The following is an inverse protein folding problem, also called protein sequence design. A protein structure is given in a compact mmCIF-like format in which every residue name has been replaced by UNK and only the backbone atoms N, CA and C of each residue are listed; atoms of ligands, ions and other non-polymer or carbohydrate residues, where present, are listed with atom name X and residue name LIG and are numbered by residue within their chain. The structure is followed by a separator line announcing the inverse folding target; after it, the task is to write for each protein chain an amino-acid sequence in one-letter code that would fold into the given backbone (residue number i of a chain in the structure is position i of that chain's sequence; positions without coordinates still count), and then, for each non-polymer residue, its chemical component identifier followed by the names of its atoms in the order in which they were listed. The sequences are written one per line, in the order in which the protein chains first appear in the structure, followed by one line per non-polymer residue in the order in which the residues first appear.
data_IF_779689095993
#
_entry.id   IF_779689095993
#
_cell.length_a   1.000
_cell.length_b   1.000
_cell.length_c   1.000
_cell.angle_alpha   90.00
_cell.angle_beta   90.00
_cell.angle_gamma   90.00
#
_symmetry.space_group_name_H-M   'P 1'
#
loop_
_entity.id
_entity.type
_entity.pdbx_description
1 polymer ?
#
# COMPACT_ATOMS: atom_id res chain seq x y z
N UNK A 1 -29.74 34.75 -15.32
CA UNK A 1 -30.28 33.27 -16.18
C UNK A 1 -29.25 32.95 -17.28
N UNK A 2 -27.73 32.28 -16.70
CA UNK A 2 -26.67 31.82 -17.22
C UNK A 2 -26.79 30.07 -17.73
N UNK A 3 -27.36 29.98 -19.17
CA UNK A 3 -27.40 28.76 -19.90
C UNK A 3 -25.89 28.18 -19.90
N UNK A 4 -25.45 27.27 -19.20
CA UNK A 4 -24.76 26.61 -19.90
C UNK A 4 -24.81 25.66 -21.42
N UNK A 5 -23.85 25.73 -22.24
CA UNK A 5 -23.99 25.34 -23.20
C UNK A 5 -23.35 23.03 -22.87
N UNK A 6 -24.25 22.31 -22.78
CA UNK A 6 -24.26 21.27 -22.82
C UNK A 6 -23.00 20.83 -24.34
N UNK A 7 -22.54 20.60 -24.07
CA UNK A 7 -21.24 20.41 -25.18
C UNK A 7 -21.42 19.14 -25.88
N UNK A 8 -22.62 19.14 -26.21
CA UNK A 8 -23.11 17.83 -26.87
C UNK A 8 -22.70 17.94 -28.34
N UNK A 9 -21.60 17.47 -29.08
CA UNK A 9 -20.87 17.17 -30.54
C UNK A 9 -19.63 17.57 -30.68
N UNK A 10 -18.70 16.93 -30.58
CA UNK A 10 -17.92 16.89 -31.07
C UNK A 10 -17.13 14.44 -31.06
N UNK A 11 -17.39 14.42 -32.46
CA UNK A 11 -17.34 12.96 -32.35
C UNK A 11 -15.54 12.72 -31.63
N UNK A 12 -15.49 12.70 -30.28
CA UNK A 12 -14.71 12.23 -29.25
C UNK A 12 -14.58 10.60 -29.48
N UNK A 13 -12.90 10.54 -30.79
CA UNK A 13 -12.65 9.65 -31.02
C UNK A 13 -11.83 8.76 -30.16
N UNK A 14 -12.26 8.68 -29.24
CA UNK A 14 -11.38 8.00 -27.93
C UNK A 14 -10.56 7.11 -28.32
N UNK A 15 -9.15 7.74 -28.38
CA UNK A 15 -7.89 6.99 -28.84
C UNK A 15 -7.03 6.49 -27.79
N UNK A 16 -7.69 6.17 -26.78
CA UNK A 16 -7.06 5.72 -25.24
C UNK A 16 -8.13 4.97 -24.57
N UNK A 17 -7.84 3.57 -24.42
CA UNK A 17 -8.99 3.18 -23.36
C UNK A 17 -8.91 3.25 -22.30
N UNK A 18 -7.34 3.61 -21.70
CA UNK A 18 -6.96 4.14 -20.72
C UNK A 18 -8.30 5.09 -19.57
N UNK A 19 -8.23 6.27 -20.63
CA UNK A 19 -8.92 7.17 -20.88
C UNK A 19 -10.15 7.46 -20.51
N UNK A 20 -10.49 6.38 -21.56
CA UNK A 20 -12.46 5.98 -21.53
C UNK A 20 -12.50 4.87 -19.89
N UNK A 21 -11.94 3.80 -19.39
CA UNK A 21 -12.36 3.29 -18.08
C UNK A 21 -12.12 4.35 -17.25
N UNK A 22 -11.28 5.36 -17.30
CA UNK A 22 -11.00 6.71 -16.42
C UNK A 22 -12.46 7.50 -15.91
N UNK A 23 -12.84 7.43 -16.94
CA UNK A 23 -13.96 8.38 -17.47
C UNK A 23 -15.49 7.57 -17.19
N UNK A 24 -15.31 6.55 -17.17
CA UNK A 24 -16.42 5.44 -16.89
C UNK A 24 -16.52 4.74 -15.89
N UNK A 25 -15.00 5.15 -14.64
CA UNK A 25 -15.40 4.69 -13.17
C UNK A 25 -15.10 3.57 -13.79
N UNK A 26 -14.54 2.97 -14.30
CA UNK A 26 -14.12 1.29 -14.21
C UNK A 26 -12.67 1.48 -14.07
N UNK A 27 -11.59 1.19 -12.73
CA UNK A 27 -10.77 1.55 -12.79
C UNK A 27 -10.29 0.28 -11.13
N UNK A 28 -9.63 0.23 -10.57
CA UNK A 28 -8.90 -0.32 -9.61
C UNK A 28 -8.80 0.54 -8.40
N UNK A 29 -9.86 -0.02 -7.37
CA UNK A 29 -10.24 1.07 -6.45
C UNK A 29 -9.02 1.16 -5.63
N UNK A 30 -7.93 0.82 -5.56
CA UNK A 30 -6.84 0.76 -4.63
C UNK A 30 -5.93 1.31 -5.30
N UNK A 31 -5.48 1.00 -7.03
CA UNK A 31 -4.65 1.83 -7.19
C UNK A 31 -4.82 3.12 -8.21
N UNK A 32 -6.08 3.00 -9.07
CA UNK A 32 -6.65 3.99 -9.89
C UNK A 32 -5.87 3.20 -11.44
N UNK A 33 -5.11 2.11 -11.44
CA UNK A 33 -5.33 1.42 -12.89
C UNK A 33 -6.10 0.99 -13.41
N UNK A 34 -5.84 1.66 -14.69
CA UNK A 34 -7.20 0.14 -15.97
C UNK A 34 -6.84 -0.75 -15.63
N UNK A 35 -7.72 -2.01 -16.76
CA UNK A 35 -7.87 -3.21 -16.60
C UNK A 35 -7.00 -3.98 -18.07
N UNK A 36 -7.60 -2.71 -18.71
CA UNK A 36 -7.41 -2.63 -20.42
C UNK A 36 -6.49 -1.26 -20.94
N UNK A 37 -5.33 -1.74 -21.32
CA UNK A 37 -4.35 -0.41 -21.97
C UNK A 37 -4.18 -0.80 -23.03
N UNK A 38 -5.16 -0.81 -23.99
CA UNK A 38 -5.52 -1.02 -25.92
C UNK A 38 -5.89 0.73 -25.71
N UNK A 39 -4.66 1.03 -26.90
CA UNK A 39 -5.32 2.37 -27.13
C UNK A 39 -4.10 3.42 -26.94
N UNK A 40 -2.61 3.48 -27.76
CA UNK A 40 -1.89 4.81 -27.67
C UNK A 40 -1.33 5.69 -26.39
N UNK A 41 -1.37 4.66 -25.51
CA UNK A 41 -0.60 4.99 -24.02
C UNK A 41 1.07 5.45 -24.49
N UNK A 42 1.40 6.54 -24.91
CA UNK A 42 2.50 6.55 -25.25
C UNK A 42 4.39 6.41 -24.64
N UNK A 43 4.18 5.14 -25.34
CA UNK A 43 6.19 4.50 -25.23
C UNK A 43 5.48 3.29 -23.65
N UNK A 44 4.37 2.69 -23.99
CA UNK A 44 3.96 1.73 -22.99
C UNK A 44 3.34 0.93 -24.12
N UNK A 45 4.35 -0.26 -23.94
CA UNK A 45 3.91 -1.53 -24.79
C UNK A 45 3.41 -2.76 -24.16
N UNK A 46 1.62 -2.70 -24.15
CA UNK A 46 1.40 -3.30 -23.46
C UNK A 46 1.31 -5.25 -22.73
N UNK A 47 2.54 -5.36 -24.18
CA UNK A 47 2.59 -7.00 -24.27
C UNK A 47 3.89 -6.92 -23.17
N UNK A 48 4.47 -6.24 -23.08
CA UNK A 48 5.94 -5.82 -22.44
C UNK A 48 5.70 -6.61 -20.69
N UNK A 49 6.24 -7.69 -20.07
CA UNK A 49 6.04 -8.35 -18.96
C UNK A 49 6.11 -7.52 -18.02
N UNK A 50 6.33 -7.16 -18.12
CA UNK A 50 6.19 -5.26 -16.71
C UNK A 50 5.28 -4.85 -16.59
N UNK A 51 4.09 -4.59 -17.79
CA UNK A 51 2.44 -4.28 -17.34
C UNK A 51 1.37 -5.42 -17.08
N UNK A 52 2.18 -6.84 -17.47
CA UNK A 52 1.15 -7.97 -17.79
C UNK A 52 -0.04 -7.73 -16.38
N UNK A 53 0.47 -7.29 -15.15
CA UNK A 53 -0.10 -7.29 -14.59
C UNK A 53 -1.64 -6.38 -14.10
N UNK A 54 -1.37 -5.32 -15.14
CA UNK A 54 -2.64 -5.05 -15.22
C UNK A 54 -3.87 -5.29 -15.73
N UNK A 55 -3.69 -6.47 -16.52
CA UNK A 55 -4.34 -7.39 -17.28
C UNK A 55 -5.22 -8.51 -16.11
N UNK A 56 -4.15 -8.92 -15.01
CA UNK A 56 -4.86 -10.08 -13.99
C UNK A 56 -5.80 -8.89 -12.76
N UNK A 57 -6.97 -8.96 -12.77
CA UNK A 57 -7.79 -8.32 -12.31
C UNK A 57 -9.06 -9.17 -11.81
N UNK A 58 -9.72 -9.42 -10.58
CA UNK A 58 -10.85 -10.24 -10.08
C UNK A 58 -11.78 -9.00 -9.41
N UNK A 59 -13.29 -9.80 -8.98
CA UNK A 59 -13.52 -8.72 -8.48
C UNK A 59 -13.94 -9.40 -6.72
N UNK A 60 -14.07 -8.79 -6.21
CA UNK A 60 -14.13 -8.87 -4.67
C UNK A 60 -15.13 -8.32 -4.03
N UNK A 61 -16.17 -8.93 -3.39
CA UNK A 61 -16.86 -8.62 -2.80
C UNK A 61 -17.48 -9.56 -1.46
N UNK A 62 -18.82 -9.18 -0.89
CA UNK A 62 -19.43 -10.18 -0.04
C UNK A 62 -20.33 -11.03 -0.81
N UNK A 63 -20.63 -12.45 -0.49
CA UNK A 63 -20.84 -13.36 -1.47
C UNK A 63 -22.32 -13.42 -1.36
N UNK A 64 -23.43 -13.13 0.37
CA UNK A 64 -24.55 -12.87 -0.19
C UNK A 64 -25.24 -11.99 -1.70
N UNK A 65 -24.55 -10.51 -1.79
CA UNK A 65 -24.52 -9.61 -2.56
C UNK A 65 -24.23 -10.13 -3.96
N UNK A 66 -23.61 -10.96 -4.30
CA UNK A 66 -22.75 -11.21 -5.47
C UNK A 66 -23.49 -11.38 -7.09
N UNK A 67 -24.79 -12.38 -6.84
CA UNK A 67 -25.81 -12.19 -7.57
C UNK A 67 -26.88 -11.58 -8.14
N UNK A 68 -26.65 -10.26 -7.18
CA UNK A 68 -27.42 -9.35 -7.20
C UNK A 68 -26.51 -7.87 -8.50
N UNK A 69 -25.57 -8.03 -8.62
CA UNK A 69 -24.81 -7.54 -9.38
C UNK A 69 -24.82 -7.90 -10.63
N UNK A 70 -24.64 -9.42 -11.02
CA UNK A 70 -24.92 -10.36 -12.43
C UNK A 70 -26.18 -9.59 -13.00
N UNK A 71 -25.66 -8.88 -14.52
CA UNK A 71 -26.30 -8.68 -15.09
C UNK A 71 -26.68 -9.41 -16.46
N UNK A 72 -26.30 -10.82 -16.86
CA UNK A 72 -26.58 -11.79 -17.22
C UNK A 72 -27.91 -12.66 -16.82
N UNK A 73 -28.80 -12.96 -17.37
CA UNK A 73 -29.86 -13.82 -16.93
C UNK A 73 -29.46 -15.31 -17.25
N UNK A 74 -28.28 -16.12 -17.53
CA UNK A 74 -27.92 -17.10 -17.37
C UNK A 74 -27.50 -17.98 -16.02
N UNK A 75 -27.77 -18.96 -15.96
CA UNK A 75 -27.32 -19.68 -14.46
C UNK A 75 -26.23 -20.27 -14.25
N UNK A 76 -24.84 -19.48 -14.37
CA UNK A 76 -23.43 -19.65 -14.31
C UNK A 76 -23.48 -20.04 -12.66
N UNK A 77 -22.50 -20.77 -12.05
CA UNK A 77 -21.61 -21.30 -11.45
C UNK A 77 -20.66 -20.60 -11.16
N UNK A 78 -20.49 -19.83 -10.34
CA UNK A 78 -19.26 -18.64 -9.75
C UNK A 78 -18.62 -19.61 -8.25
N UNK A 79 -17.47 -19.54 -9.00
CA UNK A 79 -16.24 -19.89 -8.39
C UNK A 79 -15.78 -18.92 -7.38
N UNK A 80 -16.26 -19.50 -6.31
CA UNK A 80 -15.51 -18.62 -5.02
C UNK A 80 -14.09 -19.14 -4.78
N UNK A 81 -12.96 -18.18 -4.78
CA UNK A 81 -11.60 -18.48 -4.66
C UNK A 81 -10.66 -18.31 -3.42
N UNK A 82 -11.67 -17.25 -2.74
CA UNK A 82 -11.32 -17.35 -1.44
C UNK A 82 -10.77 -17.67 -0.49
N UNK A 83 -11.05 -18.93 -0.08
CA UNK A 83 -11.23 -20.00 0.56
C UNK A 83 -12.42 -19.45 2.08
N UNK A 84 -12.56 -18.25 2.23
CA UNK A 84 -13.46 -17.72 3.31
C UNK A 84 -15.03 -17.52 2.68
N UNK A 85 -16.10 -18.01 3.71
CA UNK A 85 -17.63 -18.07 3.61
C UNK A 85 -17.87 -16.46 3.91
N UNK A 86 -17.05 -15.51 4.25
CA UNK A 86 -16.88 -14.06 4.44
C UNK A 86 -17.00 -13.30 3.19
N UNK A 87 -16.50 -13.78 2.10
CA UNK A 87 -15.98 -13.16 1.16
C UNK A 87 -15.89 -13.87 0.08
N UNK A 88 -16.56 -12.86 -1.08
CA UNK A 88 -16.26 -13.41 -2.27
C UNK A 88 -14.55 -12.96 -2.80
N UNK A 89 -14.29 -13.96 -3.79
CA UNK A 89 -13.09 -13.43 -4.91
C UNK A 89 -13.45 -14.38 -6.17
N UNK A 90 -13.75 -13.60 -7.11
CA UNK A 90 -13.91 -14.48 -8.71
C UNK A 90 -13.11 -14.81 -8.88
N UNK A 91 -12.73 -15.73 -9.82
CA UNK A 91 -11.87 -16.10 -10.85
C UNK A 91 -11.47 -14.80 -11.74
N UNK A 92 -10.33 -14.93 -12.68
CA UNK A 92 -9.57 -14.15 -12.98
C UNK A 92 -10.63 -13.21 -13.90
N UNK A 93 -10.75 -12.16 -14.02
CA UNK A 93 -11.69 -11.45 -15.06
C UNK A 93 -11.43 -10.47 -16.02
N UNK A 94 -11.89 -10.02 -16.91
CA UNK A 94 -12.07 -9.46 -18.12
C UNK A 94 -12.76 -8.53 -17.93
N UNK A 95 -11.91 -7.32 -18.75
CA UNK A 95 -12.70 -6.43 -19.39
C UNK A 95 -12.80 -5.35 -20.68
N UNK A 96 -14.15 -5.52 -21.17
CA UNK A 96 -13.91 -4.93 -22.46
C UNK A 96 -14.52 -3.77 -22.92
N UNK A 97 -14.15 -2.51 -23.09
CA UNK A 97 -14.90 -1.54 -23.54
C UNK A 97 -16.07 -1.47 -24.48
N UNK A 98 -15.83 -2.56 -25.75
CA UNK A 98 -17.24 -2.54 -26.33
C UNK A 98 -18.39 -3.16 -25.36
N UNK A 99 -18.11 -3.96 -24.39
CA UNK A 99 -19.25 -4.86 -23.63
C UNK A 99 -19.63 -4.05 -22.60
N UNK A 100 -20.23 -2.70 -22.67
CA UNK A 100 -21.23 -1.48 -22.12
C UNK A 100 -20.40 -1.53 -20.87
N UNK A 101 -19.33 -1.79 -20.24
CA UNK A 101 -18.44 -1.24 -19.16
C UNK A 101 -19.13 -2.22 -17.64
N UNK A 102 -19.23 -3.12 -18.31
CA UNK A 102 -19.55 -4.75 -17.18
C UNK A 102 -18.43 -5.59 -17.57
N UNK A 103 -17.88 -5.91 -16.34
CA UNK A 103 -17.02 -7.02 -15.95
C UNK A 103 -17.04 -8.76 -16.10
N UNK A 104 -16.94 -9.13 -16.89
CA UNK A 104 -16.60 -10.56 -17.17
C UNK A 104 -16.02 -11.63 -16.80
N UNK A 105 -17.00 -12.17 -16.11
CA UNK A 105 -16.01 -13.34 -14.92
C UNK A 105 -16.14 -14.81 -16.11
N UNK A 106 -15.39 -15.62 -16.17
CA UNK A 106 -15.56 -16.82 -17.13
C UNK A 106 -16.65 -17.53 -15.97
N UNK A 107 -17.49 -18.39 -16.83
CA UNK A 107 -17.66 -19.91 -15.77
C UNK A 107 -16.96 -21.25 -15.80
N UNK A 108 -17.07 -21.48 -15.66
CA UNK A 108 -16.75 -23.10 -15.30
C UNK A 108 -16.94 -23.55 -16.74
N UNK A 109 -15.93 -24.92 -17.51
CA UNK A 109 -15.82 -25.62 -18.33
C UNK A 109 -17.21 -25.58 -19.02
N UNK A 110 -18.28 -25.30 -18.77
CA UNK A 110 -19.46 -26.19 -19.46
C UNK A 110 -20.22 -24.94 -18.85
N UNK A 111 -20.23 -24.05 -18.29
CA UNK A 111 -20.70 -22.54 -18.22
C UNK A 111 -20.79 -21.77 -19.08
N UNK A 112 -21.92 -20.62 -19.16
CA UNK A 112 -21.41 -19.48 -20.28
C UNK A 112 -21.07 -18.18 -19.05
N UNK A 113 -20.45 -17.71 -19.70
CA UNK A 113 -19.57 -16.63 -18.73
C UNK A 113 -20.54 -15.17 -18.17
N UNK A 114 -20.45 -15.00 -16.83
CA UNK A 114 -21.07 -13.81 -16.32
C UNK A 114 -20.61 -12.79 -16.10
N UNK A 115 -21.68 -11.66 -16.78
CA UNK A 115 -21.17 -10.31 -16.41
C UNK A 115 -21.85 -9.19 -15.64
N UNK A 116 -20.61 -8.91 -14.91
CA UNK A 116 -21.15 -7.89 -13.64
C UNK A 116 -21.44 -6.63 -13.92
N UNK A 117 -21.88 -6.21 -13.09
CA UNK A 117 -22.46 -4.40 -12.53
C UNK A 117 -21.36 -3.70 -11.58
N UNK A 118 -19.81 -4.02 -11.65
CA UNK A 118 -19.43 -3.19 -10.76
C UNK A 118 -19.18 -1.83 -10.10
N UNK A 119 -18.94 -1.71 -8.83
CA UNK A 119 -19.10 -0.15 -7.85
C UNK A 119 -20.20 0.04 -8.05
N UNK A 120 -21.92 -0.61 -8.48
CA UNK A 120 -23.48 -0.10 -8.63
C UNK A 120 -23.72 -0.18 -7.86
N UNK A 121 -24.23 0.72 -6.98
CA UNK A 121 -25.33 1.09 -5.74
C UNK A 121 -26.39 1.19 -6.06
N UNK A 122 -27.15 -0.03 -5.75
CA UNK A 122 -27.98 -0.86 -5.36
C UNK A 122 -28.36 -0.27 -4.25
N UNK A 123 -29.67 -0.23 -3.61
CA UNK A 123 -29.51 0.50 -2.07
C UNK A 123 -29.55 -0.96 -1.24
N UNK A 124 -28.83 0.05 -0.39
CA UNK A 124 -28.07 -0.98 0.93
C UNK A 124 -27.71 -2.07 0.96
N UNK A 125 -27.32 -3.04 -0.64
CA UNK A 125 -26.40 -3.97 -0.65
C UNK A 125 -24.44 -3.83 -0.34
N UNK A 126 -24.34 -4.50 -0.46
CA UNK A 126 -22.75 -4.72 -0.46
C UNK A 126 -22.46 -4.57 -2.26
N UNK A 127 -21.46 -3.80 -2.55
CA UNK A 127 -21.00 -3.44 -3.78
C UNK A 127 -19.95 -4.69 -4.27
N UNK A 128 -19.90 -4.86 -5.65
CA UNK A 128 -18.11 -5.66 -6.43
C UNK A 128 -17.00 -5.15 -6.62
N UNK A 129 -16.02 -4.86 -5.97
CA UNK A 129 -15.04 -3.99 -6.17
C UNK A 129 -13.97 -4.66 -6.98
N UNK A 130 -13.45 -4.29 -8.36
CA UNK A 130 -12.69 -4.45 -9.42
C UNK A 130 -11.44 -4.40 -8.94
N UNK A 131 -10.33 -5.14 -8.88
CA UNK A 131 -8.95 -5.27 -8.32
C UNK A 131 -8.02 -6.11 -9.21
N UNK A 132 -7.32 -5.23 -8.76
CA UNK A 132 -5.92 -6.09 -9.74
C UNK A 132 -5.26 -7.25 -8.94
N UNK A 133 -5.14 -7.93 -9.17
CA UNK A 133 -4.56 -9.62 -7.96
C UNK A 133 -3.09 -8.99 -7.07
N UNK A 134 -2.66 -8.84 -8.09
CA UNK A 134 -1.45 -7.61 -7.06
C UNK A 134 -1.95 -6.67 -6.22
N UNK A 135 -2.81 -5.87 -6.23
CA UNK A 135 -3.36 -5.03 -5.08
C UNK A 135 -4.19 -5.46 -4.44
N UNK A 136 -4.61 -7.11 -4.29
CA UNK A 136 -5.06 -7.50 -3.08
C UNK A 136 -3.92 -8.02 -2.42
N UNK A 137 -3.04 -8.24 -3.43
CA UNK A 137 -1.90 -9.34 -2.32
C UNK A 137 -1.11 -8.69 -1.70
N UNK A 138 -0.94 -7.01 -2.07
CA UNK A 138 -0.15 -5.99 -1.14
C UNK A 138 -1.40 -5.86 0.15
N UNK A 139 -2.22 -5.56 -0.73
CA UNK A 139 -3.75 -5.17 1.04
C UNK A 139 -3.55 -6.17 1.82
N UNK A 140 -3.55 -7.26 1.85
CA UNK A 140 -3.78 -7.95 2.70
C UNK A 140 -2.26 -8.61 3.26
N UNK A 141 -1.03 -8.48 2.73
CA UNK A 141 0.15 -8.17 4.17
C UNK A 141 0.08 -6.77 4.46
N UNK A 142 -0.68 -5.49 4.44
CA UNK A 142 -0.45 -4.81 4.89
C UNK A 142 -1.11 -4.93 6.12
N UNK A 143 -2.61 -5.36 5.80
CA UNK A 143 -3.41 -6.21 6.89
C UNK A 143 -2.91 -7.00 7.69
N UNK A 144 -2.21 -8.06 7.45
CA UNK A 144 -1.17 -8.94 8.65
C UNK A 144 -0.47 -8.32 9.04
N UNK A 145 0.04 -7.47 8.55
CA UNK A 145 1.08 -6.28 8.77
C UNK A 145 0.65 -5.50 10.25
N UNK A 146 -0.60 -5.03 10.23
CA UNK A 146 -1.38 -4.15 10.98
C UNK A 146 -1.79 -5.19 12.33
N UNK A 147 -2.08 -6.27 11.90
CA UNK A 147 -2.97 -7.37 12.83
C UNK A 147 -1.58 -7.74 13.44
N UNK A 148 -0.28 -7.92 13.54
CA UNK A 148 0.13 -8.57 14.64
C UNK A 148 0.29 -7.18 15.87
N UNK A 149 0.27 -6.07 15.78
CA UNK A 149 -0.02 -4.69 16.95
C UNK A 149 -1.32 -5.38 17.58
N UNK A 150 -2.36 -5.70 17.30
CA UNK A 150 -3.82 -5.83 17.71
C UNK A 150 -4.37 -7.04 17.67
N UNK A 151 -4.91 -7.18 19.09
CA UNK A 151 -5.60 -8.25 19.49
C UNK A 151 -7.30 -8.57 19.11
N UNK A 152 -7.66 -7.57 18.57
CA UNK A 152 -9.37 -7.51 18.51
C UNK A 152 -10.01 -8.68 16.89
N UNK A 153 -8.56 -7.75 16.27
CA UNK A 153 -8.99 -8.39 14.77
C UNK A 153 -8.18 -9.20 14.12
N UNK A 154 -6.93 -9.93 15.03
CA UNK A 154 -6.11 -10.74 14.68
C UNK A 154 -6.73 -12.04 14.13
N UNK A 155 -7.95 -12.47 14.13
CA UNK A 155 -8.34 -13.83 14.11
C UNK A 155 -9.02 -14.14 12.68
N UNK A 156 -9.95 -12.58 12.02
CA UNK A 156 -10.37 -12.56 10.67
C UNK A 156 -9.07 -12.78 9.39
N UNK A 157 -9.60 -12.90 8.02
CA UNK A 157 -8.49 -13.71 7.54
C UNK A 157 -8.57 -12.09 6.88
N UNK A 158 -7.11 -12.02 6.16
CA UNK A 158 -6.88 -10.70 5.65
C UNK A 158 -8.00 -9.90 4.11
N UNK A 159 -8.17 -10.74 3.51
CA UNK A 159 -9.46 -10.74 2.61
C UNK A 159 -10.84 -10.02 3.03
N UNK A 160 -10.88 -10.65 4.14
CA UNK A 160 -12.47 -10.23 4.43
C UNK A 160 -12.30 -8.97 5.33
N UNK A 161 -10.71 -8.34 6.04
CA UNK A 161 -11.26 -6.71 6.72
C UNK A 161 -10.68 -6.28 5.16
N UNK A 162 -9.69 -6.81 4.29
CA UNK A 162 -10.10 -6.21 2.59
C UNK A 162 -11.30 -5.53 2.38
N UNK A 163 -12.21 -6.34 2.24
CA UNK A 163 -13.79 -6.50 1.51
C UNK A 163 -14.21 -5.45 2.71
N UNK A 164 -13.98 -5.61 3.92
CA UNK A 164 -14.77 -4.16 4.96
C UNK A 164 -14.47 -3.58 5.09
N UNK A 165 -13.14 -3.16 4.91
CA UNK A 165 -12.69 -0.98 4.78
C UNK A 165 -12.87 -0.83 3.26
N UNK A 166 -13.34 -1.55 2.17
CA UNK A 166 -13.43 -1.10 1.03
C UNK A 166 -15.02 -0.61 0.65
N UNK A 167 -15.92 -1.69 1.32
CA UNK A 167 -17.30 -1.73 1.47
C UNK A 167 -17.41 -0.07 2.65
N UNK A 168 -16.80 -0.18 3.73
CA UNK A 168 -17.16 1.07 4.56
C UNK A 168 -17.19 1.93 4.20
N UNK A 169 -15.67 2.30 3.31
CA UNK A 169 -15.35 3.33 2.42
C UNK A 169 -16.20 3.66 1.26
N UNK A 170 -16.76 2.64 0.88
CA UNK A 170 -17.67 3.09 -0.38
C UNK A 170 -19.13 3.29 -0.05
N UNK A 171 -19.28 2.70 1.58
CA UNK A 171 -20.86 3.46 2.02
C UNK A 171 -20.86 4.71 2.82
N UNK A 172 -19.45 5.28 3.21
CA UNK A 172 -19.20 6.66 3.46
C UNK A 172 -19.51 7.72 2.31
N UNK A 173 -19.27 7.10 0.65
CA UNK A 173 -18.91 7.81 0.27
C UNK A 173 -20.29 7.81 -0.86
N UNK A 174 -21.39 7.24 -0.16
CA UNK A 174 -22.78 7.13 -1.23
C UNK A 174 -23.57 8.38 -1.37
N UNK A 175 -23.28 9.32 -0.34
CA UNK A 175 -23.80 11.13 -0.53
C UNK A 175 -22.71 11.70 -1.69
N UNK A 176 -21.74 11.27 -2.24
CA UNK A 176 -20.83 11.70 -3.33
C UNK A 176 -21.57 12.45 -4.83
N UNK A 177 -20.94 13.21 -5.15
CA UNK A 177 -21.07 13.43 -6.91
C UNK A 177 -20.60 11.76 -7.58
N UNK A 178 -21.80 11.44 -7.99
CA UNK A 178 -21.75 10.23 -9.20
C UNK A 178 -19.84 10.09 -9.40
N UNK A 179 -19.28 11.50 -10.29
CA UNK A 179 -18.00 11.23 -10.34
C UNK A 179 -17.29 10.51 -9.54
N UNK A 180 -17.12 10.96 -8.20
CA UNK A 180 -16.64 10.99 -7.21
C UNK A 180 -16.91 10.07 -6.64
N UNK A 181 -17.87 9.28 -6.65
CA UNK A 181 -18.75 7.81 -5.49
C UNK A 181 -17.29 6.50 -5.65
N UNK A 182 -17.27 6.43 -6.83
CA UNK A 182 -16.20 5.22 -6.77
C UNK A 182 -14.71 6.20 -6.52
N UNK A 183 -14.68 7.05 -6.19
CA UNK A 183 -13.24 7.40 -5.38
C UNK A 183 -12.98 7.30 -3.76
N UNK A 184 -12.87 6.22 -3.69
CA UNK A 184 -13.39 5.36 -2.16
C UNK A 184 -12.19 5.67 -1.58
N UNK A 185 -10.97 5.87 -2.19
CA UNK A 185 -9.38 6.24 -1.43
C UNK A 185 -8.97 7.97 -2.05
N UNK A 186 -9.80 8.70 -2.22
CA UNK A 186 -9.06 9.93 -2.75
C UNK A 186 -8.18 9.58 -3.82
N UNK A 187 -8.27 8.84 -4.67
CA UNK A 187 -7.02 8.49 -5.57
C UNK A 187 -7.20 9.65 -6.69
N UNK A 188 -8.22 10.16 -6.63
CA UNK A 188 -8.20 11.66 -7.76
C UNK A 188 -7.58 13.06 -7.01
N UNK A 189 -7.00 12.60 -5.54
CA UNK A 189 -6.28 13.77 -4.38
C UNK A 189 -5.00 13.83 -5.40
N UNK A 190 -4.41 15.38 -5.48
CA UNK A 190 -3.15 15.73 -5.67
C UNK A 190 -2.47 16.42 -4.60
N UNK A 191 -1.69 16.36 -4.00
CA UNK A 191 -1.01 16.29 -2.96
C UNK A 191 0.64 17.30 -3.51
N UNK A 192 0.75 18.42 -2.95
CA UNK A 192 1.68 19.28 -3.65
C UNK A 192 3.36 18.63 -2.98
N UNK A 193 3.23 18.07 -2.44
CA UNK A 193 4.85 17.23 -2.18
C UNK A 193 4.91 16.10 -2.57
N UNK A 194 3.75 15.17 -2.80
CA UNK A 194 4.08 14.13 -3.29
C UNK A 194 3.19 13.91 -4.68
N UNK A 195 2.71 14.77 -5.21
CA UNK A 195 1.55 14.68 -6.78
C UNK A 195 0.79 13.93 -6.83
N UNK A 196 0.02 13.38 -8.12
CA UNK A 196 -1.24 12.78 -7.82
C UNK A 196 -1.10 11.21 -7.04
N UNK A 197 -2.10 11.43 -6.12
CA UNK A 197 -2.51 9.87 -5.46
C UNK A 197 -2.42 8.70 -6.59
N UNK A 198 -2.87 8.77 -7.30
CA UNK A 198 -2.58 8.02 -9.24
C UNK A 198 -2.94 8.23 -10.24
N UNK A 199 -3.31 7.54 -11.39
CA UNK A 199 -3.00 7.77 -12.48
C UNK A 199 -4.22 8.74 -12.70
N UNK A 200 -5.63 8.61 -12.10
CA UNK A 200 -7.13 9.29 -11.81
C UNK A 200 -6.49 10.33 -11.74
N UNK A 201 -5.84 10.92 -11.05
CA UNK A 201 -5.65 12.58 -10.45
C UNK A 201 -5.02 12.86 -11.33
N UNK A 202 -3.68 12.88 -12.39
CA UNK A 202 -3.01 13.27 -13.63
C UNK A 202 -3.58 13.93 -14.10
N UNK A 203 -3.14 15.27 -14.17
CA UNK A 203 -3.62 15.78 -15.54
C UNK A 203 -3.16 15.83 -16.86
N UNK A 204 -3.76 16.30 -18.05
CA UNK A 204 -3.32 15.77 -18.75
C UNK A 204 -2.09 16.10 -19.59
N UNK A 205 -1.31 17.05 -19.01
CA UNK A 205 -0.15 17.52 -18.93
C UNK A 205 0.91 16.27 -18.58
N UNK A 206 0.71 15.72 -17.43
CA UNK A 206 1.33 14.98 -17.04
C UNK A 206 1.58 14.07 -17.40
N UNK A 207 0.70 13.41 -18.28
CA UNK A 207 0.43 12.39 -19.03
C UNK A 207 1.13 12.17 -19.88
N UNK A 208 1.61 13.59 -20.92
CA UNK A 208 2.26 13.45 -21.97
C UNK A 208 3.66 13.40 -21.17
N UNK A 209 4.30 13.69 -20.02
CA UNK A 209 5.46 13.94 -19.23
C UNK A 209 6.32 13.06 -19.18
N UNK A 210 5.59 11.48 -19.23
CA UNK A 210 6.23 10.28 -19.28
C UNK A 210 6.43 10.04 -17.31
N UNK A 211 5.86 10.66 -16.78
CA UNK A 211 6.25 10.25 -15.29
C UNK A 211 5.27 9.43 -14.86
N UNK A 212 4.30 9.44 -15.67
CA UNK A 212 2.66 8.32 -15.47
C UNK A 212 3.27 6.81 -15.31
N UNK A 213 4.51 6.79 -16.16
CA UNK A 213 4.87 4.72 -16.29
C UNK A 213 5.43 4.35 -14.94
N UNK A 214 5.62 5.33 -14.23
CA UNK A 214 5.55 4.78 -12.62
C UNK A 214 4.41 4.01 -11.73
N UNK A 215 3.05 4.51 -12.73
CA UNK A 215 1.83 4.04 -11.92
C UNK A 215 1.62 2.49 -12.41
N UNK A 216 2.05 2.00 -13.69
CA UNK A 216 1.86 1.22 -14.02
C UNK A 216 2.96 0.01 -13.85
N UNK A 217 4.40 0.83 -13.55
CA UNK A 217 5.48 -0.71 -13.25
C UNK A 217 5.11 -1.84 -12.21
N UNK A 218 4.82 -2.70 -12.49
CA UNK A 218 4.54 -3.97 -11.61
C UNK A 218 5.42 -3.92 -9.65
N UNK A 219 4.27 -3.74 -8.88
CA UNK A 219 4.68 -3.46 -7.84
C UNK A 219 5.28 -4.58 -6.85
N UNK A 220 4.96 -6.18 -7.15
CA UNK A 220 5.20 -7.14 -6.75
C UNK A 220 6.82 -8.09 -7.34
N UNK A 221 7.50 -6.84 -8.24
CA UNK A 221 8.06 -7.87 -8.87
C UNK A 221 8.82 -6.56 -9.36
N UNK A 222 10.04 -6.04 -8.65
CA UNK A 222 11.25 -4.72 -8.64
C UNK A 222 12.58 -5.98 -8.41
N UNK A 223 13.24 -6.28 -9.70
CA UNK A 223 14.33 -7.23 -10.33
C UNK A 223 15.07 -6.08 -9.45
N UNK A 224 15.42 -4.85 -9.58
CA UNK A 224 16.54 -3.91 -9.01
C UNK A 224 16.69 -3.17 -7.80
N UNK A 225 15.88 -3.69 -6.56
CA UNK A 225 15.54 -3.16 -5.43
C UNK A 225 16.59 -3.33 -4.88
N UNK A 226 17.37 -4.32 -4.89
CA UNK A 226 18.96 -5.09 -3.84
C UNK A 226 19.57 -4.18 -4.46
N UNK A 227 19.90 -3.94 -5.75
CA UNK A 227 20.80 -3.00 -6.14
C UNK A 227 21.12 -1.77 -6.10
N UNK A 228 19.62 -1.06 -6.26
CA UNK A 228 19.19 -0.08 -5.35
C UNK A 228 19.75 0.20 -4.00
N UNK A 229 19.40 -0.33 -3.43
CA UNK A 229 19.68 -0.13 -1.81
C UNK A 229 21.17 -0.18 -1.74
N UNK A 230 21.79 -1.36 -2.59
CA UNK A 230 23.52 -1.06 -2.57
C UNK A 230 23.90 0.25 -2.97
N UNK A 231 23.25 0.86 -3.94
CA UNK A 231 23.24 2.20 -4.26
C UNK A 231 23.23 3.02 -3.44
N UNK A 232 22.37 3.35 -2.60
CA UNK A 232 21.85 4.16 -1.58
C UNK A 232 23.28 4.38 -0.47
N UNK A 233 23.16 2.94 -0.21
CA UNK A 233 24.54 2.29 1.02
C UNK A 233 25.46 3.14 0.14
N UNK A 234 26.01 3.18 -0.55
CA UNK A 234 27.23 3.48 -1.27
C UNK A 234 27.27 4.76 -1.70
N UNK A 235 26.08 5.24 -1.99
CA UNK A 235 26.18 7.46 -1.88
C UNK A 235 25.85 7.89 -0.22
N UNK A 236 25.45 6.64 0.65
CA UNK A 236 25.70 7.40 2.02
C UNK A 236 27.15 7.64 2.46
N UNK A 237 27.11 8.84 3.26
CA UNK A 237 28.68 8.88 4.08
C UNK A 237 28.38 8.28 5.31
N UNK A 238 30.50 7.37 4.96
CA UNK A 238 30.84 6.62 6.02
C UNK A 238 30.46 7.64 7.29
N UNK A 239 29.47 7.47 8.23
CA UNK A 239 29.55 7.86 9.15
C UNK A 239 31.10 7.09 10.05
N UNK A 240 32.57 7.40 9.81
CA UNK A 240 33.28 7.22 11.14
C UNK A 240 32.49 7.01 12.05
N UNK A 241 32.56 5.62 13.15
CA UNK A 241 32.48 5.43 14.19
C UNK A 241 32.79 6.60 14.88
N UNK A 242 32.30 7.82 15.55
CA UNK A 242 32.55 8.25 16.79
C UNK A 242 32.33 7.66 17.74
N UNK A 243 34.05 7.06 18.60
CA UNK A 243 33.38 6.28 19.52
C UNK A 243 32.40 7.19 20.34
N UNK A 244 30.83 6.84 20.25
CA UNK A 244 30.07 7.16 21.11
C UNK A 244 30.40 7.66 22.66
N UNK A 245 30.56 8.54 23.18
CA UNK A 245 31.03 9.50 24.26
C UNK A 245 30.02 8.43 25.06
N UNK A 246 30.32 7.63 25.62
CA UNK A 246 28.92 6.75 26.37
C UNK A 246 28.70 7.63 27.57
N UNK A 247 27.08 8.25 27.61
CA UNK A 247 27.25 8.67 29.00
C UNK A 247 26.74 7.86 29.97
N UNK A 248 27.60 8.48 30.99
CA UNK A 248 27.61 8.28 32.13
C UNK A 248 25.87 7.79 33.07
N UNK A 249 25.81 6.36 32.75
CA UNK A 249 24.15 6.43 33.03
C UNK A 249 24.38 6.37 34.87
N UNK A 250 23.32 7.84 35.35
CA UNK A 250 24.01 8.17 36.68
C UNK A 250 22.77 7.26 37.92
N UNK A 251 22.01 6.56 37.45
CA UNK A 251 21.00 6.28 37.82
C UNK A 251 21.43 4.44 37.77
N UNK A 252 21.04 3.35 39.06
CA UNK A 252 21.37 2.23 38.98
C UNK A 252 20.04 1.75 37.82
N UNK A 253 20.38 0.44 37.57
CA UNK A 253 19.56 -0.40 36.42
C UNK A 253 18.33 -1.06 37.50
N UNK A 254 17.51 -1.16 36.76
CA UNK A 254 16.28 -1.88 37.37
C UNK A 254 15.15 -2.38 36.09
N UNK A 255 14.63 -3.54 36.74
CA UNK A 255 14.01 -4.81 36.16
C UNK A 255 14.43 -5.61 34.91
N UNK A 256 14.20 -4.84 33.70
CA UNK A 256 14.62 -5.61 32.28
C UNK A 256 16.21 -5.53 32.44
N UNK A 257 16.67 -3.87 32.77
CA UNK A 257 17.88 -3.28 32.49
C UNK A 257 18.85 -4.03 33.44
N UNK A 258 18.49 -5.31 34.18
CA UNK A 258 19.60 -5.71 35.32
C UNK A 258 19.83 -7.29 34.42
N UNK A 259 18.92 -7.18 33.46
CA UNK A 259 18.91 -8.71 32.58
C UNK A 259 20.80 -8.75 31.71
N UNK A 260 20.99 -9.91 31.72
CA UNK A 260 22.75 -9.82 31.61
C UNK A 260 22.61 -9.51 29.87
N UNK A 261 23.33 -8.98 28.83
CA UNK A 261 23.28 -8.68 27.86
C UNK A 261 22.95 -10.17 26.67
N UNK A 262 23.58 -11.05 27.27
CA UNK A 262 23.07 -12.26 26.40
C UNK A 262 21.20 -12.58 26.51
N UNK A 263 20.43 -12.52 27.74
CA UNK A 263 19.19 -12.76 28.23
C UNK A 263 18.27 -11.45 27.22
N UNK A 264 18.94 -10.48 26.91
CA UNK A 264 18.33 -9.46 26.42
C UNK A 264 18.27 -9.42 24.55
N UNK A 265 19.66 -10.36 24.14
CA UNK A 265 19.80 -10.55 23.09
C UNK A 265 19.00 -11.79 22.77
N UNK A 266 18.53 -12.68 23.53
CA UNK A 266 17.78 -13.81 23.15
C UNK A 266 16.19 -13.28 23.39
N UNK A 267 15.66 -12.68 23.97
CA UNK A 267 14.58 -11.79 24.19
C UNK A 267 14.33 -11.06 22.89
N UNK A 268 15.08 -10.22 22.33
CA UNK A 268 14.69 -8.97 20.88
C UNK A 268 15.15 -10.68 19.68
N UNK A 269 15.77 -11.62 19.85
CA UNK A 269 15.72 -12.50 18.74
C UNK A 269 13.92 -12.92 18.61
N UNK A 270 12.84 -12.82 19.66
CA UNK A 270 11.53 -13.00 19.88
C UNK A 270 10.59 -12.12 19.70
N UNK A 271 11.29 -10.74 19.62
CA UNK A 271 10.77 -9.34 19.12
C UNK A 271 10.86 -8.81 17.51
N UNK A 272 9.75 -8.36 17.20
CA UNK A 272 9.72 -7.63 15.78
C UNK A 272 10.68 -6.52 16.09
N UNK A 273 11.34 -6.23 14.87
CA UNK A 273 12.06 -5.60 14.86
C UNK A 273 11.83 -4.03 15.73
N UNK A 274 11.13 -3.59 15.18
CA UNK A 274 9.98 -2.20 15.73
C UNK A 274 10.18 -2.19 16.95
N UNK A 275 9.65 -3.41 17.94
CA UNK A 275 9.73 -3.38 18.96
C UNK A 275 11.07 -3.41 19.70
N UNK A 276 12.09 -3.96 19.06
CA UNK A 276 13.36 -3.71 19.57
C UNK A 276 14.35 -2.46 19.55
N UNK A 277 13.34 -1.78 18.45
CA UNK A 277 13.77 -0.74 18.27
C UNK A 277 13.26 0.67 19.34
N UNK A 278 12.41 0.25 19.88
CA UNK A 278 11.07 0.42 21.10
C UNK A 278 12.19 0.35 22.26
N UNK A 279 12.17 -0.55 22.46
CA UNK A 279 13.21 -1.26 23.81
C UNK A 279 14.16 -0.62 24.10
N UNK A 280 15.26 -0.58 23.04
CA UNK A 280 16.31 0.43 22.75
C UNK A 280 16.15 1.73 23.58
N UNK A 281 15.48 2.27 23.28
CA UNK A 281 14.92 3.87 23.00
C UNK A 281 14.52 4.13 24.84
N UNK A 282 13.66 3.10 25.96
CA UNK A 282 13.35 3.36 26.55
C UNK A 282 13.80 3.43 27.66
N UNK A 283 15.74 3.50 27.86
CA UNK A 283 16.05 3.91 28.58
C UNK A 283 17.84 3.88 28.06
N UNK A 284 18.38 4.38 28.80
CA UNK A 284 20.37 4.90 28.27
C UNK A 284 21.07 3.18 28.70
N UNK A 285 20.72 2.67 29.49
CA UNK A 285 21.11 1.45 29.77
C UNK A 285 20.57 0.39 28.83
N UNK A 286 19.25 0.30 28.45
CA UNK A 286 18.66 -0.95 27.18
C UNK A 286 19.55 -0.13 25.76
N UNK A 287 19.70 0.86 26.07
CA UNK A 287 20.51 1.67 24.82
C UNK A 287 21.63 0.87 24.52
N UNK A 288 22.53 0.64 25.72
CA UNK A 288 23.77 -0.06 25.93
C UNK A 288 23.73 -1.38 25.51
N UNK A 289 22.78 -2.36 26.35
CA UNK A 289 22.49 -3.06 26.53
C UNK A 289 21.73 -4.56 25.56
N UNK A 290 21.16 -3.04 24.29
CA UNK A 290 20.29 -3.79 23.17
C UNK A 290 20.97 -2.91 22.31
N UNK A 291 21.90 -3.14 21.40
CA UNK A 291 22.73 -2.38 20.58
C UNK A 291 22.07 -2.85 19.12
N UNK A 292 21.64 -1.46 18.34
CA UNK A 292 21.08 -1.50 17.15
C UNK A 292 22.42 -1.11 16.23
N UNK A 293 23.03 -2.36 16.01
CA UNK A 293 24.19 -2.32 15.42
C UNK A 293 23.78 -2.26 13.30
N UNK A 294 25.04 -2.23 13.02
CA UNK A 294 24.51 -2.45 11.61
C UNK A 294 24.33 -3.75 11.11
N UNK A 295 24.47 -5.13 11.78
CA UNK A 295 24.11 -6.08 11.70
C UNK A 295 22.43 -6.10 12.19
N UNK A 296 21.85 -5.62 13.39
CA UNK A 296 20.46 -5.10 13.36
C UNK A 296 19.96 -5.06 11.71
N UNK A 297 20.17 -3.75 11.36
CA UNK A 297 19.57 -2.67 10.70
C UNK A 297 19.69 -3.92 9.07
N UNK A 298 20.75 -4.51 8.74
CA UNK A 298 20.98 -5.40 7.62
C UNK A 298 19.78 -6.44 7.50
N UNK A 299 19.72 -7.36 9.07
CA UNK A 299 19.37 -8.19 8.81
C UNK A 299 17.97 -7.95 8.80
N UNK A 300 17.51 -7.09 9.73
CA UNK A 300 15.94 -6.50 9.96
C UNK A 300 15.49 -6.12 8.68
N UNK A 301 16.49 -5.51 7.72
CA UNK A 301 15.99 -5.27 6.30
C UNK A 301 15.58 -6.23 5.61
N UNK A 302 16.90 -6.84 5.41
CA UNK A 302 17.02 -8.53 4.24
C UNK A 302 15.67 -9.31 4.93
N UNK A 303 15.15 -9.58 5.83
CA UNK A 303 14.15 -10.64 5.95
C UNK A 303 12.41 -9.83 6.26
N UNK A 304 12.73 -8.40 6.07
CA UNK A 304 11.81 -7.90 5.62
C UNK A 304 10.72 -7.26 7.12
N UNK A 305 11.53 -7.66 8.35
CA UNK A 305 10.66 -7.51 9.34
C UNK A 305 10.95 -5.85 10.08
N UNK A 306 11.94 -5.30 9.24
CA UNK A 306 11.95 -4.17 9.82
C UNK A 306 10.66 -2.98 8.96
N UNK A 307 11.22 -3.23 7.43
CA UNK A 307 10.45 -3.00 6.37
C UNK A 307 9.13 -3.24 6.16
N UNK A 308 7.86 -3.49 6.34
CA UNK A 308 7.22 -4.79 5.68
C UNK A 308 6.38 -4.37 4.02
N UNK A 309 6.58 -3.40 3.69
CA UNK A 309 6.74 -2.86 2.32
C UNK A 309 8.00 -3.35 1.49
N UNK A 310 8.93 -3.92 2.16
CA UNK A 310 10.30 -4.35 1.27
C UNK A 310 10.61 -5.82 1.66
N UNK A 311 10.07 -6.45 1.07
CA UNK A 311 10.45 -8.45 1.29
C UNK A 311 11.26 -9.29 0.31
N UNK A 312 11.39 -8.62 -0.95
CA UNK A 312 11.93 -9.11 -2.20
C UNK A 312 13.34 -8.33 -2.21
N UNK A 313 14.39 -8.49 -0.76
CA UNK A 313 15.35 -8.20 -1.24
C UNK A 313 16.07 -9.45 -1.52
N UNK A 314 17.09 -9.37 -2.57
CA UNK A 314 18.40 -10.87 -2.97
C UNK A 314 19.20 -10.90 -1.80
N UNK A 315 18.84 -11.64 -1.06
CA UNK A 315 20.55 -12.08 0.29
C UNK A 315 21.29 -13.00 -0.99
N UNK A 316 21.66 -12.93 -1.89
CA UNK A 316 22.93 -13.31 -2.63
C UNK A 316 23.54 -12.29 -2.73
N UNK A 317 22.71 -11.40 -3.49
CA UNK A 317 23.78 -10.08 -3.69
C UNK A 317 24.57 -9.30 -2.81
N UNK A 318 23.33 -9.41 -1.71
CA UNK A 318 24.15 -8.85 -0.41
C UNK A 318 25.10 -9.66 0.28
N UNK A 319 25.38 -11.01 0.71
CA UNK A 319 26.41 -11.41 0.95
C UNK A 319 28.00 -11.23 0.56
N UNK A 320 28.01 -10.32 -0.33
CA UNK A 320 29.78 -9.75 -0.50
C UNK A 320 29.99 -9.17 0.55
N UNK A 321 31.52 -9.63 1.21
CA UNK A 321 31.73 -9.43 1.88
C UNK A 321 33.00 -7.97 2.21
N UNK A 322 32.20 -6.70 1.28
CA UNK A 322 32.72 -5.47 0.72
C UNK A 322 31.89 -4.65 1.76
N UNK A 323 30.90 -5.28 2.29
CA UNK A 323 29.59 -4.14 2.31
C UNK A 323 29.68 -4.14 3.96
N UNK A 324 30.59 -5.43 4.49
CA UNK A 324 30.36 -5.47 6.17
C UNK A 324 30.72 -4.38 7.27
N UNK A 325 31.60 -3.93 6.64
CA UNK A 325 32.70 -2.85 7.52
C UNK A 325 32.53 -1.62 7.70
N UNK A 326 32.10 -1.10 6.74
CA UNK A 326 32.00 0.42 6.52
C UNK A 326 30.58 1.11 5.90
N UNK A 327 29.73 -0.05 6.11
CA UNK A 327 28.34 0.73 5.44
C UNK A 327 26.88 1.01 6.89
N UNK A 328 26.47 2.28 6.88
CA UNK A 328 25.34 2.72 7.68
C UNK A 328 24.45 2.36 7.08
N UNK A 329 24.10 0.82 7.74
CA UNK A 329 22.68 -0.06 7.49
C UNK A 329 21.04 0.54 7.62
N UNK A 330 21.31 1.67 8.77
CA UNK A 330 20.76 2.43 9.68
C UNK A 330 19.87 3.72 8.66
N UNK A 331 21.14 4.25 7.79
CA UNK A 331 20.58 5.57 6.88
C UNK A 331 19.54 4.37 5.75
N UNK A 332 20.20 4.08 5.48
CA UNK A 332 19.16 3.01 4.40
C UNK A 332 18.10 3.00 4.65
N UNK A 333 17.93 2.01 5.84
CA UNK A 333 16.63 1.57 6.43
C UNK A 333 15.61 2.94 7.11
N UNK A 334 16.38 4.14 7.05
CA UNK A 334 15.43 5.36 7.46
C UNK A 334 15.21 5.78 5.84
N UNK A 335 15.78 6.11 5.26
CA UNK A 335 15.33 6.63 4.12
C UNK A 335 14.27 5.57 3.29
N UNK A 336 14.32 4.19 3.24
CA UNK A 336 13.45 3.63 3.23
C UNK A 336 12.02 3.04 3.32
N UNK A 337 12.45 4.12 4.53
CA UNK A 337 10.82 3.82 5.79
C UNK A 337 9.45 4.73 5.11
N UNK A 338 10.56 6.26 4.69
CA UNK A 338 9.93 7.23 4.22
C UNK A 338 8.51 6.93 3.16
N UNK A 339 8.48 5.88 2.80
CA UNK A 339 7.01 5.77 2.03
C UNK A 339 6.77 6.16 0.90
N UNK A 340 6.41 7.63 1.17
CA UNK A 340 5.94 8.75 0.03
C UNK A 340 7.39 9.24 -0.48
N UNK A 341 7.57 8.27 -1.24
CA UNK A 341 8.90 9.71 -1.84
C UNK A 341 8.23 10.28 -3.44
N UNK A 342 8.69 11.78 -3.33
CA UNK A 342 8.45 12.61 -4.39
C UNK A 342 8.29 12.37 -5.96
N UNK A 343 8.49 12.53 -6.41
CA UNK A 343 8.72 12.48 -8.28
C UNK A 343 9.75 12.97 -8.22
N UNK A 344 9.94 14.18 -7.70
CA UNK A 344 11.58 14.98 -7.22
C UNK A 344 11.31 15.75 -6.24
N UNK A 345 13.10 15.28 -5.94
CA UNK A 345 13.87 15.99 -5.35
C UNK A 345 13.68 16.05 -3.56
N UNK A 346 14.33 15.34 -2.98
CA UNK A 346 14.28 15.36 -1.47
C UNK A 346 15.73 14.82 -1.09
N UNK A 347 16.35 13.60 -1.74
CA UNK A 347 17.29 13.59 -1.10
C UNK A 347 18.10 12.77 -2.89
N UNK A 348 19.25 12.71 -2.97
CA UNK A 348 19.93 12.60 -4.41
C UNK A 348 19.83 11.09 -4.21
N UNK A 349 19.83 10.22 -3.40
CA UNK A 349 20.29 8.93 -3.29
C UNK A 349 18.85 8.39 -3.83
N UNK A 350 17.53 8.64 -3.87
CA UNK A 350 16.63 8.20 -3.99
C UNK A 350 15.71 8.76 -5.54
N UNK A 351 17.26 9.36 -6.48
CA UNK A 351 16.74 9.76 -7.89
C UNK A 351 16.49 8.77 -8.48
N UNK A 352 17.20 7.50 -7.88
CA UNK A 352 17.37 6.26 -9.29
C UNK A 352 15.91 5.23 -8.40
N UNK A 353 15.32 5.53 -7.55
CA UNK A 353 14.37 4.71 -7.18
C UNK A 353 13.34 3.58 -8.55
N UNK A 354 13.91 2.60 -8.01
CA UNK A 354 13.15 1.74 -8.89
C UNK A 354 11.19 2.01 -9.56
N UNK A 355 10.93 2.15 -10.22
CA UNK A 355 9.71 2.65 -10.56
C UNK A 355 8.56 1.83 -9.68
N UNK A 356 8.65 0.27 -9.98
CA UNK A 356 7.99 -0.84 -9.30
C UNK A 356 8.15 -0.56 -7.62
N UNK A 357 8.79 -0.34 -7.06
CA UNK A 357 9.44 0.42 -5.85
C UNK A 357 8.15 1.39 -5.12
N UNK A 358 8.44 2.31 -6.17
CA UNK A 358 7.92 3.67 -6.25
C UNK A 358 6.39 3.38 -6.32
N UNK A 359 5.68 2.57 -6.70
CA UNK A 359 4.38 2.22 -7.19
C UNK A 359 4.05 1.33 -6.13
N UNK A 360 5.04 0.21 -5.27
CA UNK A 360 4.56 -0.34 -4.11
C UNK A 360 4.11 0.64 -3.19
N UNK A 361 5.21 1.44 -2.72
CA UNK A 361 5.06 2.21 -1.57
C UNK A 361 3.76 3.45 -1.37
N UNK A 362 3.35 4.14 -2.86
CA UNK A 362 2.40 4.45 -2.99
C UNK A 362 0.95 3.58 -2.60
N UNK A 363 0.92 2.20 -3.06
CA UNK A 363 -0.47 1.20 -3.16
C UNK A 363 -0.04 1.09 -1.27
N UNK A 364 1.19 0.86 -0.85
CA UNK A 364 1.02 0.91 0.41
C UNK A 364 0.71 2.24 1.23
N UNK A 365 0.62 2.88 1.14
CA UNK A 365 0.31 4.45 1.82
C UNK A 365 -0.85 4.77 1.41
N UNK A 366 -1.46 4.17 0.18
CA UNK A 366 -2.94 4.64 0.35
C UNK A 366 -3.82 3.71 1.36
N UNK A 367 -3.31 2.08 1.23
CA UNK A 367 -4.24 1.15 1.90
C UNK A 367 -3.75 1.14 3.16
N UNK A 368 -2.87 1.55 3.73
CA UNK A 368 -2.48 1.47 5.24
C UNK A 368 -3.43 2.97 6.04
N UNK A 369 -3.59 3.53 5.33
CA UNK A 369 -4.32 5.21 5.58
C UNK A 369 -5.92 5.13 5.38
N UNK A 370 -6.00 4.12 4.29
CA UNK A 370 -7.54 3.59 5.02
C UNK A 370 -7.91 2.35 5.97
N UNK A 371 -6.97 1.55 6.36
CA UNK A 371 -7.00 0.08 7.36
C UNK A 371 -7.18 1.47 8.58
N UNK A 372 -5.80 2.22 8.83
CA UNK A 372 -6.21 3.23 9.81
C UNK A 372 -7.43 3.69 10.32
N UNK A 373 -8.12 4.43 9.30
CA UNK A 373 -9.12 5.09 9.49
C UNK A 373 -10.39 3.56 9.84
N UNK A 374 -10.22 3.31 8.88
CA UNK A 374 -11.42 1.98 9.62
C UNK A 374 -10.97 1.38 10.42
N UNK A 375 -10.10 1.17 11.28
CA UNK A 375 -9.91 0.94 12.97
C UNK A 375 -10.05 2.07 13.61
N UNK A 376 -10.18 3.15 13.33
CA UNK A 376 -10.35 4.02 14.13
C UNK A 376 -11.70 3.96 14.25
N UNK A 377 -12.25 3.92 13.76
CA UNK A 377 -14.07 4.12 12.96
C UNK A 377 -14.85 2.70 13.97
N UNK A 378 -14.01 1.81 13.89
CA UNK A 378 -14.93 0.52 14.65
C UNK A 378 -14.79 1.05 16.32
N UNK A 379 -16.06 1.61 16.95
CA UNK A 379 -16.01 1.50 17.94
C UNK A 379 -15.36 -0.33 18.10
N UNK A 380 -14.35 0.19 19.40
CA UNK A 380 -14.37 -0.89 20.18
C UNK A 380 -15.57 -2.03 20.96
N UNK A 381 -16.25 -2.91 20.56
CA UNK A 381 -17.49 -3.21 21.32
C UNK A 381 -17.18 -3.99 22.39
N UNK A 382 -16.44 -3.08 23.26
CA UNK A 382 -16.34 -3.75 24.77
C UNK A 382 -17.06 -2.32 25.52
N UNK A 383 -18.43 -3.02 25.64
CA UNK A 383 -19.44 -2.41 26.21
C UNK A 383 -18.97 -1.50 27.48
N UNK A 384 -19.00 -0.14 27.09
CA UNK A 384 -19.40 1.08 27.73
C UNK A 384 -20.17 2.24 27.15
N UNK A 385 -21.38 2.20 27.33
CA UNK A 385 -22.65 3.18 26.94
C UNK A 385 -21.77 4.66 27.14
N UNK A 386 -21.51 5.24 26.13
CA UNK A 386 -21.34 6.74 26.31
C UNK A 386 -20.64 7.34 24.86
N UNK A 387 -21.93 7.53 24.52
CA UNK A 387 -21.75 8.46 22.75
C UNK A 387 -21.15 9.70 23.65
N UNK A 388 -19.56 9.82 22.14
CA UNK A 388 -19.19 11.34 22.62
C UNK A 388 -19.15 11.31 21.36
N UNK A 389 -20.28 13.05 20.40
CA UNK A 389 -20.44 13.19 19.13
C UNK A 389 -18.84 14.14 19.01
N UNK A 390 -18.01 13.77 18.52
CA UNK A 390 -16.48 14.10 17.97
C UNK A 390 -16.64 15.02 16.07
N UNK A 391 -16.91 16.42 16.23
CA UNK A 391 -16.89 17.01 14.73
C UNK A 391 -15.17 16.18 14.04
N UNK A 392 -15.60 15.95 12.74
CA UNK A 392 -14.52 15.60 11.93
C UNK A 392 -14.01 16.38 11.23
N UNK A 393 -12.85 16.80 12.09
CA UNK A 393 -11.91 17.94 10.83
C UNK A 393 -10.60 17.35 9.98
N UNK A 394 -10.93 17.22 8.83
CA UNK A 394 -9.62 16.59 7.91
C UNK A 394 -8.54 17.34 8.10
N UNK A 395 -7.75 16.36 9.32
CA UNK A 395 -6.35 16.55 9.40
C UNK A 395 -6.03 15.17 9.71
N UNK A 396 -5.07 15.16 8.80
CA UNK A 396 -4.56 13.38 9.01
C UNK A 396 -3.83 13.60 10.34
N UNK A 397 -3.40 12.48 11.09
CA UNK A 397 -2.62 11.99 12.03
C UNK A 397 -1.12 12.25 11.02
N UNK A 398 -0.63 13.18 11.49
CA UNK A 398 1.04 13.31 11.23
C UNK A 398 1.46 11.70 12.18
N UNK A 399 1.78 10.81 10.83
CA UNK A 399 2.32 9.28 11.26
C UNK A 399 3.49 9.10 11.68
N UNK A 400 3.29 7.94 12.77
CA UNK A 400 4.31 7.79 12.96
C UNK A 400 5.79 6.82 12.28
N UNK A 401 5.96 7.86 11.37
CA UNK A 401 7.45 7.64 11.18
C UNK A 401 8.36 8.67 12.16
N UNK A 402 8.07 9.56 12.32
CA UNK A 402 8.43 10.05 13.97
C UNK A 402 8.90 8.87 14.84
N UNK A 403 8.11 8.10 14.54
CA UNK A 403 8.59 6.71 16.64
C UNK A 403 9.26 5.73 15.52
N UNK A 404 9.52 5.17 14.28
CA UNK A 404 10.47 4.53 14.27
C UNK A 404 11.75 5.23 13.99
N UNK A 405 12.19 6.35 13.72
CA UNK A 405 13.43 7.18 13.35
C UNK A 405 13.61 8.67 13.92
N UNK A 406 12.38 9.52 14.56
CA UNK A 406 12.55 10.23 14.76
C UNK A 406 13.79 11.25 16.14
N UNK A 407 14.02 10.67 16.84
CA UNK A 407 15.30 10.35 17.90
C UNK A 407 16.07 9.98 17.72
N UNK A 408 16.34 9.49 16.75
CA UNK A 408 17.62 8.42 16.74
C UNK A 408 19.03 9.53 16.67
N UNK A 409 18.72 10.65 15.73
CA UNK A 409 19.62 11.87 15.74
C UNK A 409 19.69 12.81 16.74
N UNK A 410 18.54 13.20 17.88
CA UNK A 410 18.48 14.04 18.36
C UNK A 410 19.22 13.50 19.81
N UNK A 411 20.61 13.42 19.74
CA UNK A 411 21.12 13.94 21.31
C UNK A 411 21.93 15.61 20.53
N UNK A 412 21.09 16.47 21.22
CA UNK A 412 22.52 17.62 20.92
C UNK A 412 23.22 17.61 22.13
N UNK A 413 24.44 18.25 21.16
CA UNK A 413 25.76 18.07 22.57
C UNK A 413 25.07 19.99 23.29
N UNK A 414 24.93 19.50 24.59
CA UNK A 414 25.22 20.75 25.31
C UNK A 414 26.28 21.35 26.10
#
# INVERSE_FOLDING_TARGET
MGNTPSSRGEDSNWKSDARYAMESGVFCVICGGPFDMEGDVYNIDPKEERYRWLFNFRLLGSPEHVLEHKVTSEEVDLINTSRSEDVFLSEPAWFSMTGCGYIRVGGDAYGGDAWFDALCDDSDADTLFPLHDVCIKISCRIIDNSKANRTDIAQLPALTVLNRVLQTRFRANAHAPFEMRNDILDLCAIWEEYLPRSVIGLTKLEWWGGEYEKYYANPLNVPDITSFALGVLKASPNRKHFDDCIPATTRAPHSLERLPPELLDQICNYLPATSVITLHRVSKTLTHNVPLDNTFWRNSLLNGSLLPHIWDFDKSELGTPAFETFSDWKIVAKLLAERRFPISGRDRRLEDIPNGLWNRCRIWSIMEEAINLYFLDTPHKHGSNGAIDIPYQHSLPEHDETLIFGDLDAVTPR
#
